data_IF_156093336654
#
_entry.id   IF_156093336654
#
_cell.length_a   1.000
_cell.length_b   1.000
_cell.length_c   1.000
_cell.angle_alpha   90.00
_cell.angle_beta   90.00
_cell.angle_gamma   90.00
#
_symmetry.space_group_name_H-M   'P 1'
#
loop_
_entity.id
_entity.type
_entity.pdbx_description
1 polymer ?
#
# COMPACT_ATOMS: atom_id res chain seq x y z
N UNK A 1 8.12 -43.53 15.31
CA UNK A 1 9.35 -41.55 15.75
C UNK A 1 8.13 -40.72 14.89
N UNK A 2 7.12 -40.06 15.62
CA UNK A 2 6.34 -39.49 15.73
C UNK A 2 6.48 -38.02 14.74
N UNK A 3 5.64 -38.67 13.50
CA UNK A 3 5.54 -37.17 12.95
C UNK A 3 5.07 -35.87 13.40
N UNK A 4 5.66 -34.98 13.79
CA UNK A 4 4.95 -33.14 13.99
C UNK A 4 4.79 -32.83 12.89
N UNK A 5 2.81 -33.13 12.41
CA UNK A 5 2.18 -32.13 12.13
C UNK A 5 2.95 -30.51 11.78
N UNK A 6 3.57 -29.97 10.89
CA UNK A 6 4.38 -28.49 11.01
C UNK A 6 2.88 -27.73 11.15
N UNK A 7 1.84 -28.04 11.58
CA UNK A 7 0.72 -26.41 11.56
C UNK A 7 1.11 -25.52 12.69
N UNK A 8 1.42 -24.03 11.83
CA UNK A 8 1.55 -23.19 12.05
C UNK A 8 0.98 -22.77 13.73
N UNK A 9 1.42 -22.43 14.09
CA UNK A 9 0.54 -21.99 15.55
C UNK A 9 -0.56 -21.19 15.26
N UNK A 10 -1.66 -21.93 15.80
CA UNK A 10 -2.78 -20.81 15.10
C UNK A 10 -2.83 -19.66 16.17
N UNK A 11 -2.90 -18.96 15.51
CA UNK A 11 -2.81 -16.85 16.32
C UNK A 11 -4.35 -16.77 16.70
N UNK A 12 -4.46 -16.40 17.82
CA UNK A 12 -5.92 -16.23 18.27
C UNK A 12 -6.17 -15.51 17.64
N UNK A 13 -8.04 -15.51 17.12
CA UNK A 13 -9.19 -15.12 16.57
C UNK A 13 -9.71 -14.04 17.62
N UNK A 14 -8.86 -12.62 17.67
CA UNK A 14 -9.46 -11.67 18.83
C UNK A 14 -9.92 -10.68 18.37
N UNK A 15 -9.87 -10.45 16.89
CA UNK A 15 -9.70 -9.23 16.39
C UNK A 15 -11.05 -8.99 16.02
N UNK A 16 -11.99 -7.69 16.43
CA UNK A 16 -13.14 -6.99 15.93
C UNK A 16 -13.42 -6.88 14.53
N UNK A 17 -14.56 -7.07 13.67
CA UNK A 17 -14.76 -6.33 12.33
C UNK A 17 -14.28 -4.86 12.36
N UNK A 18 -14.40 -4.10 13.46
CA UNK A 18 -14.79 -3.10 13.14
C UNK A 18 -12.82 -2.64 12.95
N UNK A 19 -12.37 -3.01 14.03
CA UNK A 19 -10.68 -3.23 13.69
C UNK A 19 -10.23 -3.63 12.23
N UNK A 20 -10.73 -4.90 11.83
CA UNK A 20 -10.10 -5.42 10.61
C UNK A 20 -10.42 -4.16 9.95
N UNK A 21 -11.44 -3.65 9.80
CA UNK A 21 -12.29 -2.24 8.67
C UNK A 21 -11.03 -1.13 9.37
N UNK A 22 -10.37 -0.90 9.97
CA UNK A 22 -9.52 0.02 10.02
C UNK A 22 -8.01 -0.11 9.93
N UNK A 23 -8.04 -1.35 10.24
CA UNK A 23 -6.41 -1.58 10.07
C UNK A 23 -6.50 -1.71 8.30
N UNK A 24 -7.60 -2.45 7.74
CA UNK A 24 -7.40 -2.18 5.85
C UNK A 24 -7.72 -0.38 5.72
N UNK A 25 -8.59 0.21 6.36
CA UNK A 25 -8.31 1.34 5.88
C UNK A 25 -6.76 2.34 6.10
N UNK A 26 -6.22 1.94 7.38
CA UNK A 26 -4.82 2.27 8.02
C UNK A 26 -3.96 1.76 7.00
N UNK A 27 -3.96 0.57 6.93
CA UNK A 27 -2.65 0.49 5.79
C UNK A 27 -2.69 0.91 4.17
N UNK A 28 -4.08 1.04 4.11
CA UNK A 28 -4.23 1.78 2.10
C UNK A 28 -4.06 2.92 1.94
N UNK A 29 -4.01 3.70 3.33
CA UNK A 29 -3.98 5.10 3.35
C UNK A 29 -2.34 5.59 3.80
N UNK A 30 -1.86 5.94 2.98
CA UNK A 30 -0.39 6.09 3.10
C UNK A 30 0.73 7.33 2.29
N UNK A 31 1.60 7.33 2.60
CA UNK A 31 2.21 8.51 1.90
C UNK A 31 1.98 8.35 0.39
N UNK A 32 1.92 7.35 -0.10
CA UNK A 32 1.41 7.26 -1.97
C UNK A 32 0.39 8.57 -2.17
N UNK A 33 -0.51 8.31 -1.28
CA UNK A 33 -1.45 9.47 -1.39
C UNK A 33 -0.90 11.26 -0.62
N UNK A 34 -0.40 11.26 0.09
CA UNK A 34 -0.04 12.56 0.65
C UNK A 34 1.04 13.24 -0.06
N UNK A 35 2.02 12.42 -0.13
CA UNK A 35 3.26 12.79 -0.90
C UNK A 35 3.78 12.25 -2.23
N UNK A 36 2.89 11.11 -2.52
CA UNK A 36 3.29 11.09 -4.13
C UNK A 36 2.19 11.38 -4.80
N UNK A 37 0.87 12.25 -4.27
CA UNK A 37 -0.03 13.14 -4.77
C UNK A 37 0.87 14.05 -5.88
N UNK A 38 2.15 14.31 -5.15
CA UNK A 38 3.22 15.88 -6.07
C UNK A 38 3.52 15.37 -7.29
N UNK A 39 3.90 14.14 -7.27
CA UNK A 39 4.33 13.93 -8.31
C UNK A 39 3.40 13.59 -9.78
N UNK A 40 2.42 12.69 -8.87
CA UNK A 40 1.66 12.25 -10.00
C UNK A 40 0.43 13.95 -10.64
N UNK A 41 0.72 14.63 -9.50
CA UNK A 41 -0.84 15.90 -9.91
C UNK A 41 0.43 16.91 -11.05
N UNK A 42 2.05 16.59 -10.30
CA UNK A 42 2.70 17.28 -11.35
C UNK A 42 2.81 17.00 -12.75
N UNK A 43 2.60 15.16 -12.95
CA UNK A 43 3.04 14.31 -14.08
C UNK A 43 1.68 14.32 -15.08
N UNK A 44 0.44 14.65 -14.55
CA UNK A 44 -0.89 14.83 -15.14
C UNK A 44 -1.32 15.87 -15.31
N UNK A 45 -1.43 16.53 -14.32
CA UNK A 45 -2.27 17.73 -13.84
C UNK A 45 -3.90 17.26 -13.18
N UNK A 46 -4.52 18.10 -13.83
CA UNK A 46 -6.02 17.77 -12.83
C UNK A 46 -6.46 15.90 -13.60
N UNK A 47 -6.30 15.42 -14.53
CA UNK A 47 -6.67 14.26 -15.14
C UNK A 47 -5.79 13.31 -14.19
N UNK A 48 -5.34 13.18 -13.10
CA UNK A 48 -4.97 12.91 -12.09
C UNK A 48 -6.16 12.36 -11.27
N UNK A 49 -7.63 12.99 -11.40
CA UNK A 49 -8.56 12.52 -10.29
C UNK A 49 -9.23 11.52 -11.38
N UNK A 50 -8.94 11.15 -12.94
CA UNK A 50 -9.36 9.75 -13.68
C UNK A 50 -8.48 8.72 -13.26
N UNK A 51 -6.90 9.10 -12.62
CA UNK A 51 -5.79 7.84 -12.88
C UNK A 51 -6.33 7.08 -11.00
N UNK A 52 -6.65 7.86 -10.40
CA UNK A 52 -7.25 7.80 -9.24
C UNK A 52 -8.44 6.58 -9.54
N UNK A 53 -9.37 7.27 -9.82
CA UNK A 53 -10.71 6.63 -10.33
C UNK A 53 -10.18 5.28 -10.76
N UNK A 54 -9.39 5.48 -11.86
CA UNK A 54 -9.51 4.19 -13.18
C UNK A 54 -7.96 2.79 -12.39
N UNK A 55 -7.31 3.41 -11.55
CA UNK A 55 -6.51 2.72 -10.57
C UNK A 55 -7.43 1.83 -9.60
N UNK A 56 -8.30 2.63 -8.84
CA UNK A 56 -9.12 2.22 -7.79
C UNK A 56 -9.80 1.12 -8.56
N UNK A 57 -10.51 1.35 -9.75
CA UNK A 57 -11.38 0.29 -10.17
C UNK A 57 -10.56 -0.81 -10.83
N UNK A 58 -9.19 -1.36 -11.05
CA UNK A 58 -8.52 -1.99 -11.06
C UNK A 58 -8.37 -2.97 -9.88
N UNK A 59 -8.32 -2.09 -8.87
CA UNK A 59 -8.25 -3.05 -7.82
C UNK A 59 -9.55 -3.10 -7.02
N UNK A 60 -10.73 -2.57 -7.23
CA UNK A 60 -11.76 -3.21 -7.18
C UNK A 60 -12.14 -4.74 -7.36
N UNK A 61 -11.58 -4.56 -8.86
CA UNK A 61 -11.38 -5.83 -9.19
C UNK A 61 -10.41 -7.16 -8.69
N UNK A 62 -9.38 -6.18 -8.34
CA UNK A 62 -8.36 -7.49 -7.88
C UNK A 62 -9.31 -7.93 -6.23
N UNK A 63 -9.65 -6.43 -5.21
CA UNK A 63 -10.14 -7.37 -4.39
C UNK A 63 -11.49 -7.95 -4.43
N UNK A 64 -12.37 -7.89 -5.30
CA UNK A 64 -13.56 -8.79 -5.65
C UNK A 64 -12.96 -10.19 -5.97
N UNK A 65 -11.95 -10.66 -6.91
CA UNK A 65 -11.58 -11.83 -6.65
C UNK A 65 -11.03 -12.19 -5.82
N UNK A 66 -10.01 -11.32 -4.79
CA UNK A 66 -9.34 -12.24 -3.41
C UNK A 66 -10.66 -12.61 -2.73
N UNK A 67 -11.62 -11.81 -2.30
CA UNK A 67 -13.04 -11.50 -1.62
C UNK A 67 -13.66 -13.22 -2.24
N UNK A 68 -14.05 -13.27 -3.28
CA UNK A 68 -14.95 -14.54 -3.62
C UNK A 68 -14.13 -15.99 -3.46
N UNK A 69 -12.62 -15.92 -3.20
CA UNK A 69 -12.29 -16.83 -2.64
C UNK A 69 -12.17 -17.10 -1.48
N UNK A 70 -12.15 -16.13 -0.73
CA UNK A 70 -12.03 -15.61 0.98
C UNK A 70 -13.39 -16.00 1.39
N UNK A 71 -14.64 -15.73 0.32
CA UNK A 71 -15.61 -16.74 1.21
C UNK A 71 -15.97 -17.49 1.05
N UNK A 72 -15.32 -18.21 0.28
CA UNK A 72 -15.43 -19.98 0.35
C UNK A 72 -14.83 -20.55 1.10
N UNK A 73 -12.93 -19.90 1.10
CA UNK A 73 -12.23 -20.70 2.43
C UNK A 73 -10.97 -19.65 3.14
N UNK A 74 -12.04 -19.44 4.41
CA UNK A 74 -11.53 -18.19 4.99
C UNK A 74 -9.68 -18.19 5.68
N UNK A 75 -8.33 -18.60 4.50
CA UNK A 75 -7.35 -19.14 5.65
C UNK A 75 -6.27 -17.96 6.20
N UNK A 76 -5.80 -17.87 6.86
CA UNK A 76 -5.21 -16.68 7.44
C UNK A 76 -3.52 -16.70 6.65
N UNK A 77 -3.57 -17.46 5.35
CA UNK A 77 -2.37 -17.59 4.64
C UNK A 77 -2.20 -16.72 3.73
N UNK A 78 -3.63 -16.06 3.52
CA UNK A 78 -4.31 -14.78 2.54
C UNK A 78 -3.88 -15.34 1.01
N UNK A 79 -3.59 -14.66 0.47
CA UNK A 79 -3.27 -14.30 -1.38
C UNK A 79 -2.34 -15.12 -1.52
N UNK A 80 -1.09 -15.55 -0.58
CA UNK A 80 -0.53 -16.44 -1.12
C UNK A 80 -1.15 -18.09 -0.76
N UNK A 81 -1.66 -18.04 0.31
CA UNK A 81 -2.00 -19.82 -0.04
C UNK A 81 -3.23 -19.76 -1.65
N UNK A 82 -3.70 -19.18 -1.80
CA UNK A 82 -4.69 -19.19 -2.89
C UNK A 82 -3.57 -19.48 -4.59
N UNK A 83 -2.73 -18.71 -4.34
CA UNK A 83 -1.78 -18.77 -5.50
C UNK A 83 -0.71 -20.57 -5.23
N UNK A 84 -0.37 -20.76 -3.92
CA UNK A 84 0.12 -21.56 -3.53
C UNK A 84 -0.95 -22.96 -4.00
N UNK A 85 -1.90 -23.09 -3.93
CA UNK A 85 -2.96 -24.09 -4.46
C UNK A 85 -3.57 -24.60 -5.56
N UNK A 86 -4.12 -22.93 -6.06
CA UNK A 86 -4.19 -22.79 -7.92
C UNK A 86 -3.77 -22.37 -8.56
N UNK A 87 -2.54 -21.78 -8.67
CA UNK A 87 -1.51 -21.43 -9.77
C UNK A 87 -0.14 -22.18 -9.38
N UNK A 88 0.58 -22.29 -8.61
CA UNK A 88 1.36 -23.28 -8.32
C UNK A 88 2.66 -22.89 -6.95
N UNK A 89 3.21 -23.71 -6.00
CA UNK A 89 3.85 -23.23 -5.05
C UNK A 89 5.12 -21.99 -4.82
N UNK A 90 5.42 -21.95 -6.56
CA UNK A 90 6.82 -20.77 -6.78
C UNK A 90 5.82 -19.46 -6.71
N UNK A 91 4.27 -19.75 -7.07
CA UNK A 91 3.55 -18.30 -7.39
C UNK A 91 3.38 -18.05 -5.53
N UNK A 92 3.01 -18.54 -4.59
CA UNK A 92 3.26 -18.16 -3.19
C UNK A 92 4.39 -17.63 -2.61
N UNK A 93 5.29 -18.57 -2.70
CA UNK A 93 6.75 -18.13 -2.53
C UNK A 93 7.13 -16.47 -3.04
N UNK A 94 6.58 -16.44 -4.24
CA UNK A 94 7.10 -15.16 -5.44
C UNK A 94 5.97 -14.11 -4.24
N UNK A 95 5.15 -14.56 -4.18
CA UNK A 95 3.87 -13.33 -3.28
C UNK A 95 4.48 -12.95 -1.98
N UNK A 96 5.38 -14.05 -1.33
CA UNK A 96 5.50 -13.80 0.07
C UNK A 96 6.42 -12.92 -0.16
N UNK A 97 7.88 -12.94 -0.59
CA UNK A 97 8.90 -12.39 -1.10
C UNK A 97 8.53 -11.53 -1.44
N UNK A 98 8.02 -10.72 -2.30
CA UNK A 98 7.75 -10.03 -3.00
C UNK A 98 6.84 -8.72 -1.58
N UNK A 99 6.28 -9.17 -1.05
CA UNK A 99 5.42 -8.51 -0.29
C UNK A 99 6.37 -8.00 0.81
N UNK A 100 7.51 -9.17 1.53
CA UNK A 100 8.32 -8.86 2.42
C UNK A 100 9.38 -7.22 1.97
N UNK A 101 9.76 -7.57 0.65
CA UNK A 101 10.66 -6.10 -0.04
C UNK A 101 10.06 -4.99 -0.27
N UNK A 102 8.43 -5.28 -0.98
CA UNK A 102 7.78 -3.99 -1.18
C UNK A 102 8.12 -3.36 0.33
N UNK A 103 6.97 -4.24 1.90
CA UNK A 103 6.70 -3.38 2.87
C UNK A 103 8.18 -2.60 3.59
N UNK A 104 9.85 -3.57 3.33
CA UNK A 104 10.62 -2.45 3.97
C UNK A 104 11.11 -1.56 2.58
N UNK A 105 10.67 -1.64 1.64
CA UNK A 105 10.78 -0.22 0.75
C UNK A 105 10.02 1.01 1.17
N UNK A 106 8.42 0.34 1.05
CA UNK A 106 7.33 1.19 1.91
C UNK A 106 7.89 2.12 3.28
N UNK A 107 8.19 0.97 3.81
CA UNK A 107 8.48 1.29 5.43
C UNK A 107 9.41 2.33 5.70
N UNK A 108 10.56 2.37 4.36
CA UNK A 108 11.35 3.41 3.99
C UNK A 108 11.10 4.67 3.27
N UNK A 109 9.99 4.35 2.29
CA UNK A 109 9.42 5.94 2.13
C UNK A 109 8.97 6.51 2.89
N UNK A 110 7.88 5.59 3.78
CA UNK A 110 7.21 6.53 4.66
C UNK A 110 7.89 7.22 6.13
N UNK A 111 9.03 6.34 6.15
CA UNK A 111 10.27 7.25 6.94
C UNK A 111 10.58 8.13 6.25
N UNK A 112 11.04 8.42 5.16
CA UNK A 112 11.32 9.45 4.53
C UNK A 112 10.51 10.78 4.92
N UNK A 113 9.53 10.16 4.24
CA UNK A 113 8.40 11.59 4.42
C UNK A 113 7.90 11.92 5.51
N UNK A 114 7.80 10.92 6.77
CA UNK A 114 7.93 11.58 8.01
C UNK A 114 8.89 12.40 8.44
N UNK A 115 10.27 11.86 8.19
CA UNK A 115 11.36 13.32 8.40
C UNK A 115 10.81 14.57 7.72
N UNK A 116 10.65 14.54 6.34
CA UNK A 116 10.07 15.76 5.60
C UNK A 116 8.99 16.91 6.33
N UNK A 117 7.65 15.55 6.60
CA UNK A 117 6.76 16.62 7.29
C UNK A 117 6.75 17.02 8.77
N UNK A 118 8.07 16.20 9.29
CA UNK A 118 8.42 17.42 10.56
C UNK A 118 9.48 18.98 10.51
N UNK A 119 9.90 18.89 8.53
CA UNK A 119 10.07 19.91 8.56
C UNK A 119 9.33 21.51 8.87
N UNK A 120 7.83 21.05 8.44
CA UNK A 120 6.95 22.11 8.80
C UNK A 120 7.03 23.00 10.10
N UNK A 121 7.13 22.07 10.79
CA UNK A 121 7.21 22.84 12.19
C UNK A 121 8.49 22.99 12.59
N UNK A 122 9.11 22.29 12.34
CA UNK A 122 10.86 22.58 12.77
C UNK A 122 11.75 22.67 11.35
N UNK A 123 12.27 23.76 10.63
CA UNK A 123 13.06 23.70 9.48
C UNK A 123 13.88 23.34 9.57
N UNK A 124 14.81 22.99 10.64
CA UNK A 124 15.72 22.41 11.06
C UNK A 124 16.16 21.11 11.38
N UNK A 125 15.07 20.44 11.32
CA UNK A 125 15.26 18.78 11.59
C UNK A 125 16.35 17.89 11.03
N UNK A 126 17.14 17.32 12.15
CA UNK A 126 17.96 16.40 11.30
C UNK A 126 16.94 15.17 10.44
N UNK A 127 16.99 15.19 9.50
CA UNK A 127 16.40 13.85 9.00
C UNK A 127 17.22 12.83 9.74
N UNK A 128 17.98 12.34 9.59
CA UNK A 128 18.61 11.05 9.73
C UNK A 128 18.27 11.13 11.31
N UNK A 129 18.59 11.72 12.41
CA UNK A 129 18.03 11.48 13.43
C UNK A 129 16.65 11.32 13.83
N UNK A 130 16.00 12.07 13.47
CA UNK A 130 14.41 11.74 13.05
C UNK A 130 13.93 10.46 12.62
N UNK A 131 14.50 9.96 11.73
CA UNK A 131 14.15 9.15 11.23
C UNK A 131 14.75 7.91 11.52
N UNK A 132 16.02 7.54 12.60
CA UNK A 132 16.54 6.71 13.09
C UNK A 132 15.43 6.56 14.56
N UNK A 133 14.92 7.75 15.26
CA UNK A 133 13.42 7.84 16.39
C UNK A 133 12.58 7.00 16.07
N UNK A 134 12.29 7.59 14.79
CA UNK A 134 11.02 6.49 14.31
C UNK A 134 11.07 5.30 13.96
N UNK A 135 12.01 4.60 13.14
CA UNK A 135 12.35 3.36 13.14
C UNK A 135 12.10 2.44 14.28
N UNK A 136 13.12 3.47 15.33
CA UNK A 136 13.04 1.92 17.09
C UNK A 136 11.98 2.45 17.78
N UNK A 137 11.28 3.36 17.26
CA UNK A 137 9.68 3.70 18.05
C UNK A 137 8.61 2.80 17.32
N UNK A 138 8.91 2.51 16.34
CA UNK A 138 7.94 1.48 15.52
C UNK A 138 8.17 0.04 16.27
N UNK A 139 9.52 -0.07 16.12
CA UNK A 139 9.90 -1.81 16.44
C UNK A 139 9.61 -1.94 17.83
N UNK A 140 9.67 -1.10 18.84
CA UNK A 140 9.77 -1.24 19.73
C UNK A 140 8.29 -1.37 19.79
N UNK A 141 7.12 -0.98 19.83
CA UNK A 141 5.67 -1.05 19.01
C UNK A 141 5.17 -2.31 18.84
N UNK A 142 6.47 -3.07 17.97
CA UNK A 142 5.76 -3.99 17.23
C UNK A 142 6.58 -5.37 18.00
N UNK A 143 7.37 -5.09 19.06
CA UNK A 143 7.50 -5.71 19.80
C UNK A 143 6.85 -6.47 21.22
N UNK A 144 5.93 -5.01 21.10
CA UNK A 144 5.48 -4.73 22.70
C UNK A 144 4.52 -5.86 22.37
N UNK A 145 3.54 -6.03 21.79
CA UNK A 145 2.33 -6.71 21.98
C UNK A 145 1.53 -6.25 20.15
N UNK A 146 1.03 -7.44 19.82
CA UNK A 146 -0.30 -7.73 18.76
C UNK A 146 -1.35 -6.90 19.30
N UNK A 147 -1.73 -6.83 20.39
CA UNK A 147 -3.06 -5.71 21.09
C UNK A 147 -2.67 -4.46 20.75
N UNK A 148 -1.93 -3.69 21.08
CA UNK A 148 -0.83 -2.71 20.92
C UNK A 148 -1.28 -2.35 19.73
N UNK A 149 -0.78 -2.88 18.69
CA UNK A 149 -0.62 -2.51 17.06
C UNK A 149 -2.39 -2.23 16.93
N UNK A 150 -2.80 -3.35 17.32
CA UNK A 150 -4.70 -2.83 16.54
C UNK A 150 -4.95 -1.89 17.28
N UNK A 151 -4.45 -1.46 18.78
CA UNK A 151 -5.28 0.16 19.66
C UNK A 151 -4.79 1.01 18.51
N UNK A 152 -2.75 1.23 18.31
CA UNK A 152 -2.72 2.14 17.22
C UNK A 152 -3.17 2.62 16.20
N UNK A 153 -3.15 1.31 15.29
CA UNK A 153 -3.68 1.70 14.30
C UNK A 153 -5.25 2.04 14.05
N UNK A 154 -5.92 1.76 15.22
CA UNK A 154 -7.21 1.79 15.12
C UNK A 154 -7.46 3.85 15.45
N UNK A 155 -6.81 4.07 16.36
CA UNK A 155 -6.61 5.53 16.36
C UNK A 155 -5.88 6.62 15.28
N UNK A 156 -4.79 6.11 14.23
CA UNK A 156 -4.25 6.20 13.48
C UNK A 156 -5.15 6.81 12.22
N UNK A 157 -6.01 5.36 12.00
CA UNK A 157 -7.31 5.46 10.93
C UNK A 157 -8.34 6.04 11.51
N UNK A 158 -8.87 6.20 12.60
CA UNK A 158 -10.15 7.21 12.71
C UNK A 158 -9.41 8.91 12.42
N UNK A 159 -8.21 8.71 13.03
CA UNK A 159 -7.43 10.53 13.00
C UNK A 159 -7.70 10.54 11.33
N UNK A 160 -6.94 9.79 10.56
CA UNK A 160 -7.20 9.87 8.85
C UNK A 160 -8.04 10.28 7.90
N UNK A 161 -9.59 9.12 8.67
CA UNK A 161 -10.29 9.49 8.05
C UNK A 161 -11.47 10.66 8.47
N UNK A 162 -11.17 10.79 9.18
CA UNK A 162 -11.65 12.03 10.06
C UNK A 162 -11.70 13.05 9.58
N UNK A 163 -10.25 13.36 9.29
CA UNK A 163 -9.36 14.49 8.99
C UNK A 163 -9.79 14.76 7.33
N UNK A 164 -9.60 13.80 6.72
CA UNK A 164 -9.73 13.96 5.11
C UNK A 164 -11.18 14.16 4.71
N UNK A 165 -12.19 13.77 5.74
CA UNK A 165 -13.53 14.29 5.58
C UNK A 165 -13.70 15.60 5.81
N UNK A 166 -13.25 16.40 7.00
CA UNK A 166 -12.88 17.75 7.61
C UNK A 166 -12.43 18.70 6.19
N UNK A 167 -11.61 17.95 5.70
CA UNK A 167 -10.69 18.68 5.10
C UNK A 167 -11.98 18.73 3.49
N UNK A 168 -12.55 17.58 2.68
CA UNK A 168 -12.77 17.88 1.94
C UNK A 168 -14.19 18.98 1.87
N UNK A 169 -14.69 18.75 3.41
CA UNK A 169 -16.34 20.09 3.62
C UNK A 169 -15.28 21.34 3.43
N UNK A 170 -13.90 21.50 4.02
CA UNK A 170 -13.50 22.58 4.31
C UNK A 170 -13.29 23.12 2.54
N UNK A 171 -12.68 22.27 1.91
CA UNK A 171 -12.05 22.48 0.26
C UNK A 171 -13.63 22.65 -0.64
N UNK A 172 -14.48 22.54 0.00
CA UNK A 172 -15.94 22.68 -0.61
C UNK A 172 -16.21 24.59 -0.14
N UNK A 173 -16.41 24.48 1.22
CA UNK A 173 -16.44 25.98 1.83
C UNK A 173 -15.34 27.02 0.66
N UNK A 174 -13.99 26.60 1.24
CA UNK A 174 -13.56 27.40 -0.30
C UNK A 174 -13.98 27.25 -1.92
N UNK A 175 -14.30 26.80 -2.07
CA UNK A 175 -14.28 26.37 -3.74
C UNK A 175 -15.59 27.05 -3.99
N UNK A 176 -16.77 27.12 -3.25
CA UNK A 176 -18.16 27.12 -3.45
C UNK A 176 -18.56 28.99 -2.45
N UNK A 177 -18.02 29.09 -1.32
CA UNK A 177 -18.15 30.20 -1.11
C UNK A 177 -16.99 30.91 -0.42
N UNK A 178 -15.41 30.68 -0.91
CA UNK A 178 -14.31 31.99 -0.67
C UNK A 178 -14.17 31.26 0.31
N UNK A 179 -14.27 30.79 1.86
CA UNK A 179 -14.21 30.39 2.35
C UNK A 179 -12.52 30.87 2.74
N UNK A 180 -11.81 31.76 3.56
CA UNK A 180 -10.14 31.73 3.73
C UNK A 180 -10.14 32.83 2.46
N UNK A 181 -10.68 32.66 1.10
CA UNK A 181 -10.68 33.59 0.38
C UNK A 181 -11.21 34.89 0.45
N UNK A 182 -11.33 35.64 1.34
CA UNK A 182 -11.74 36.55 0.99
C UNK A 182 -13.11 36.94 0.34
N UNK A 183 -14.46 35.80 0.93
CA UNK A 183 -15.62 34.98 -0.02
C UNK A 183 -15.97 35.39 -1.18
N UNK A 184 -14.13 35.56 -1.97
CA UNK A 184 -14.79 34.85 -3.64
C UNK A 184 -14.57 33.34 -3.57
N UNK A 185 -15.48 33.16 -4.19
CA UNK A 185 -15.35 31.41 -4.54
C UNK A 185 -14.02 31.49 -5.07
N UNK A 186 -13.40 30.53 -5.18
CA UNK A 186 -12.01 29.93 -6.04
C UNK A 186 -12.91 28.76 -7.62
N UNK A 187 -14.34 28.42 -7.14
CA UNK A 187 -14.44 27.82 -8.41
C UNK A 187 -13.94 26.56 -9.00
N UNK A 188 -14.11 26.01 -10.26
CA UNK A 188 -13.99 25.43 -10.82
C UNK A 188 -12.55 25.30 -11.71
N UNK A 189 -12.22 26.76 -12.31
CA UNK A 189 -11.46 26.80 -13.19
C UNK A 189 -9.99 26.16 -12.90
N UNK A 190 -9.75 26.16 -11.88
CA UNK A 190 -8.51 25.53 -11.98
C UNK A 190 -7.75 24.22 -12.76
N UNK A 191 -9.28 23.26 -12.96
CA UNK A 191 -9.18 22.22 -13.57
C UNK A 191 -8.89 22.03 -14.90
N UNK A 192 -9.19 23.35 -15.49
CA UNK A 192 -9.27 23.77 -16.72
C UNK A 192 -8.02 24.57 -17.70
N UNK A 193 -8.07 25.79 -16.88
CA UNK A 193 -7.34 27.16 -16.88
C UNK A 193 -5.47 26.77 -17.31
N UNK A 194 -5.07 26.17 -16.77
CA UNK A 194 -4.03 26.07 -16.38
C UNK A 194 -3.15 24.93 -17.61
N UNK A 195 -3.33 25.19 -18.50
CA UNK A 195 -3.38 23.80 -19.50
C UNK A 195 -4.15 22.62 -20.19
N UNK A 196 -5.31 22.86 -19.42
CA UNK A 196 -6.32 21.95 -19.77
C UNK A 196 -6.42 20.83 -18.54
N UNK A 197 -7.50 19.54 -19.02
CA UNK A 197 -7.50 18.83 -17.84
C UNK A 197 -6.43 17.72 -18.03
N UNK A 198 -5.74 17.20 -19.38
CA UNK A 198 -4.95 16.22 -19.50
C UNK A 198 -3.75 17.17 -19.87
N UNK A 199 -2.95 17.69 -18.80
CA UNK A 199 -1.67 18.62 -19.04
C UNK A 199 -0.65 17.61 -19.24
N UNK A 200 -0.47 16.76 -18.70
CA UNK A 200 0.47 15.49 -19.17
C UNK A 200 0.24 14.68 -20.53
N UNK A 201 -0.75 14.77 -20.92
CA UNK A 201 -1.41 13.94 -22.41
C UNK A 201 -1.40 12.65 -21.71
N UNK A 202 -1.60 11.76 -22.27
CA UNK A 202 -1.85 10.05 -22.33
C UNK A 202 -0.19 9.56 -21.11
N UNK A 203 0.59 10.33 -21.56
CA UNK A 203 2.06 9.84 -21.28
C UNK A 203 2.24 10.25 -19.88
N UNK A 204 1.95 11.60 -19.46
CA UNK A 204 1.75 11.62 -18.05
C UNK A 204 0.62 11.07 -17.11
N UNK A 205 -0.28 10.80 -17.67
CA UNK A 205 -1.57 9.98 -17.12
C UNK A 205 -1.01 8.81 -16.64
N UNK A 206 -0.05 7.68 -17.29
CA UNK A 206 0.25 6.60 -17.69
C UNK A 206 1.43 6.39 -16.39
N UNK A 207 1.92 8.00 -16.26
CA UNK A 207 3.41 7.62 -15.49
C UNK A 207 2.47 7.84 -13.83
N UNK A 208 1.44 8.78 -14.08
CA UNK A 208 0.72 9.08 -12.89
C UNK A 208 0.36 7.73 -11.81
N UNK A 209 0.12 6.45 -12.85
CA UNK A 209 -0.27 5.31 -12.35
C UNK A 209 0.36 4.30 -11.59
N UNK A 210 1.39 4.75 -12.10
CA UNK A 210 2.59 3.61 -11.04
C UNK A 210 2.65 4.20 -9.66
N UNK A 211 2.45 5.64 -9.35
CA UNK A 211 2.67 5.78 -7.58
C UNK A 211 1.05 5.81 -7.42
N UNK A 212 0.41 6.19 -7.74
CA UNK A 212 -1.05 5.56 -7.83
C UNK A 212 -1.11 4.06 -7.51
N UNK A 213 -0.69 3.46 -7.87
CA UNK A 213 -0.73 2.42 -7.97
C UNK A 213 -0.07 1.88 -6.56
N UNK A 214 0.75 2.10 -6.16
CA UNK A 214 1.81 1.97 -4.71
C UNK A 214 0.31 2.63 -3.52
N UNK A 215 0.08 3.86 -4.24
CA UNK A 215 -0.64 4.08 -2.96
C UNK A 215 -1.87 3.22 -2.68
N UNK A 216 -2.22 2.45 -2.97
CA UNK A 216 -3.15 1.26 -3.26
C UNK A 216 -2.89 0.37 -2.72
N UNK A 217 -1.67 0.06 -2.37
CA UNK A 217 -0.73 -0.96 -1.65
C UNK A 217 -1.35 -1.32 -0.06
N UNK A 218 -1.24 -2.20 0.53
CA UNK A 218 -2.03 -2.53 1.60
C UNK A 218 -3.91 -2.87 1.77
N UNK A 219 -4.03 -2.89 0.65
CA UNK A 219 -5.74 -3.28 0.33
C UNK A 219 -5.89 -4.81 0.45
N UNK A 220 -4.63 -5.79 0.17
CA UNK A 220 -4.83 -7.07 0.40
C UNK A 220 -4.21 -7.53 1.37
N UNK A 221 -3.88 -6.35 2.56
CA UNK A 221 -4.14 -7.09 4.22
C UNK A 221 -5.71 -7.41 4.47
N UNK A 222 -7.11 -7.10 3.78
CA UNK A 222 -7.70 -7.47 4.15
C UNK A 222 -7.86 -8.85 4.36
N UNK A 223 -6.85 -9.60 2.96
CA UNK A 223 -6.99 -11.15 3.19
C UNK A 223 -6.08 -11.91 4.20
N UNK A 224 -5.22 -11.67 4.87
CA UNK A 224 -4.50 -11.53 5.94
C UNK A 224 -5.65 -11.53 7.15
N UNK A 225 -6.30 -10.76 7.21
CA UNK A 225 -7.21 -10.31 8.65
C UNK A 225 -8.32 -10.62 9.22
N UNK A 226 -8.75 -11.32 7.44
CA UNK A 226 -9.87 -12.10 7.05
C UNK A 226 -9.98 -13.55 8.41
N UNK A 227 -8.80 -14.11 8.30
CA UNK A 227 -8.65 -15.25 8.72
C UNK A 227 -8.62 -15.15 10.42
N UNK A 228 -8.49 -14.07 11.05
CA UNK A 228 -8.39 -13.95 12.59
C UNK A 228 -9.56 -13.09 12.76
N UNK A 229 -11.08 -12.53 11.92
CA UNK A 229 -12.09 -12.51 12.49
C UNK A 229 -13.59 -13.62 12.65
N UNK A 230 -14.24 -13.31 13.35
CA UNK A 230 -15.75 -14.22 14.11
C UNK A 230 -16.17 -14.47 12.79
N UNK A 231 -16.67 -13.54 11.69
CA UNK A 231 -17.65 -13.73 10.56
C UNK A 231 -16.46 -13.32 9.34
N UNK A 232 -15.80 -14.27 8.90
CA UNK A 232 -14.94 -13.67 7.45
C UNK A 232 -16.28 -13.56 6.24
N UNK A 233 -17.11 -14.17 6.00
CA UNK A 233 -17.79 -14.13 5.32
C UNK A 233 -18.47 -12.42 4.72
N UNK A 234 -19.33 -12.38 6.32
CA UNK A 234 -19.69 -10.57 6.50
C UNK A 234 -18.80 -9.68 6.66
N UNK A 235 -17.66 -10.09 6.95
CA UNK A 235 -16.84 -9.43 7.24
C UNK A 235 -16.10 -9.10 5.76
N UNK A 236 -15.85 -9.86 4.96
CA UNK A 236 -15.39 -9.46 3.43
C UNK A 236 -15.91 -8.89 2.41
N UNK A 237 -17.47 -9.13 2.51
CA UNK A 237 -18.27 -8.80 1.65
C UNK A 237 -18.51 -7.20 1.74
N UNK A 238 -18.33 -6.52 3.32
CA UNK A 238 -18.59 -5.52 3.79
C UNK A 238 -17.46 -4.74 3.17
N UNK A 239 -16.02 -5.24 3.62
CA UNK A 239 -14.81 -4.52 3.54
C UNK A 239 -14.38 -4.60 2.08
N UNK A 240 -14.64 -5.51 1.10
CA UNK A 240 -14.57 -5.37 -0.12
C UNK A 240 -15.53 -4.01 -1.29
N UNK A 241 -16.69 -4.42 -0.32
CA UNK A 241 -17.93 -3.27 -0.95
C UNK A 241 -17.22 -1.83 -0.52
N UNK A 242 -16.98 -1.49 0.77
CA UNK A 242 -16.43 -0.13 1.38
C UNK A 242 -15.49 0.08 0.40
N UNK A 243 -14.25 -0.72 -0.18
CA UNK A 243 -13.18 -0.13 -1.05
C UNK A 243 -13.52 0.98 -2.06
N UNK A 244 -14.69 0.47 -2.92
CA UNK A 244 -14.96 1.61 -3.67
C UNK A 244 -15.37 3.30 -3.21
N UNK A 245 -15.69 3.15 -1.74
CA UNK A 245 -16.19 4.45 -0.90
C UNK A 245 -15.10 4.89 -0.82
N UNK A 246 -14.19 4.27 -0.36
CA UNK A 246 -12.59 4.52 0.20
C UNK A 246 -11.75 5.50 -0.85
N UNK A 247 -12.04 4.26 -2.20
CA UNK A 247 -11.20 5.47 -3.63
C UNK A 247 -11.83 6.85 -3.55
N UNK A 248 -13.39 6.74 -3.66
CA UNK A 248 -13.62 8.19 -4.03
C UNK A 248 -13.37 8.99 -3.36
N UNK A 249 -13.82 8.63 -1.77
CA UNK A 249 -13.54 9.74 -1.27
C UNK A 249 -12.28 10.00 -0.95
N UNK A 250 -11.39 9.21 -0.01
CA UNK A 250 -10.49 9.63 0.33
C UNK A 250 -9.23 9.82 -1.00
N UNK A 251 -9.07 9.18 -2.13
CA UNK A 251 -8.58 9.41 -3.25
C UNK A 251 -9.33 10.67 -4.13
N UNK A 252 -10.06 10.24 -4.57
CA UNK A 252 -10.72 11.02 -5.28
C UNK A 252 -10.97 12.37 -5.23
N UNK A 253 -11.87 12.63 -4.15
CA UNK A 253 -12.43 13.96 -3.44
C UNK A 253 -11.26 14.19 -2.75
N UNK A 254 -10.48 13.91 -2.12
CA UNK A 254 -9.53 14.92 -1.22
C UNK A 254 -8.43 15.31 -2.49
N UNK A 255 -8.16 14.53 -3.39
CA UNK A 255 -7.41 15.17 -4.80
C UNK A 255 -8.29 16.07 -5.34
N UNK A 256 -9.34 15.79 -5.66
CA UNK A 256 -9.99 16.81 -6.24
C UNK A 256 -10.23 17.91 -5.96
N UNK A 257 -10.42 18.32 -4.15
CA UNK A 257 -10.33 19.68 -3.54
C UNK A 257 -9.08 20.64 -4.04
N UNK A 258 -7.70 19.37 -3.61
CA UNK A 258 -6.31 20.23 -3.84
C UNK A 258 -6.25 20.75 -5.33
N UNK A 259 -6.39 20.11 -6.49
CA UNK A 259 -6.23 20.64 -7.78
C UNK A 259 -7.82 21.39 -8.55
N UNK A 260 -8.23 21.56 -8.03
CA UNK A 260 -9.66 22.49 -7.68
C UNK A 260 -9.09 23.85 -6.85
N UNK A 261 -8.84 23.84 -5.70
CA UNK A 261 -7.98 24.95 -4.75
C UNK A 261 -7.41 25.69 -5.77
N UNK A 262 -5.93 25.12 -5.78
CA UNK A 262 -4.74 25.93 -6.42
C UNK A 262 -4.25 25.07 -7.32
N UNK A 263 -4.07 26.13 -8.31
CA UNK A 263 -3.44 25.64 -9.81
C UNK A 263 -2.55 24.84 -9.80
N UNK A 264 -2.46 23.55 -10.13
CA UNK A 264 -1.38 22.23 -10.57
C UNK A 264 -0.07 22.43 -10.53
N UNK A 265 0.16 23.73 -11.79
CA UNK A 265 1.60 24.03 -11.82
C UNK A 265 1.80 24.67 -10.82
N UNK A 266 2.19 25.04 -9.91
CA UNK A 266 2.40 26.09 -8.78
C UNK A 266 2.34 25.00 -7.40
N UNK A 267 2.29 23.98 -7.33
CA UNK A 267 2.63 23.20 -6.09
C UNK A 267 4.32 23.33 -5.78
N UNK A 268 4.68 24.35 -4.98
CA UNK A 268 5.94 24.44 -4.99
C UNK A 268 6.86 23.15 -4.18
N UNK A 269 6.69 22.22 -4.40
CA UNK A 269 7.94 21.09 -3.68
C UNK A 269 8.30 20.94 -2.30
N UNK A 270 8.01 21.22 -1.83
CA UNK A 270 8.65 20.73 -0.10
C UNK A 270 6.97 20.36 0.54
N UNK A 271 6.90 19.29 1.20
CA UNK A 271 5.79 18.78 2.11
C UNK A 271 5.11 18.19 1.10
N UNK A 272 3.74 18.32 1.20
CA UNK A 272 2.10 17.61 1.41
C UNK A 272 1.86 18.64 0.44
N UNK A 273 1.19 18.03 -1.29
CA UNK A 273 0.65 18.91 -1.21
C UNK A 273 -1.04 19.27 -0.58
N UNK A 274 -1.59 18.12 -0.14
CA UNK A 274 -2.41 18.65 0.86
C UNK A 274 -2.28 19.90 2.03
N UNK A 275 -1.28 19.84 2.77
CA UNK A 275 -0.61 20.98 3.73
C UNK A 275 -0.61 22.09 2.70
N UNK A 276 0.03 21.79 1.66
CA UNK A 276 0.59 22.88 0.84
C UNK A 276 -0.86 24.08 0.29
N UNK A 277 -1.43 23.36 -0.28
CA UNK A 277 -2.87 23.46 -0.70
C UNK A 277 -3.67 25.07 0.71
N UNK A 278 -3.62 23.94 1.69
CA UNK A 278 -4.55 24.92 2.75
C UNK A 278 -3.32 26.19 3.47
N UNK A 279 -1.86 25.77 3.35
CA UNK A 279 -1.03 27.40 3.75
C UNK A 279 -1.63 27.96 2.50
N UNK A 280 -1.07 27.67 1.44
CA UNK A 280 -1.17 28.54 0.25
C UNK A 280 -2.67 29.83 0.16
N UNK A 281 -3.50 29.06 0.55
CA UNK A 281 -5.29 29.83 1.13
C UNK A 281 -5.27 30.51 2.27
N UNK A 282 -4.01 30.40 2.70
CA UNK A 282 -4.17 31.36 4.08
C UNK A 282 -4.74 30.45 5.77
N UNK A 283 -5.22 29.21 5.11
CA UNK A 283 -5.61 28.53 6.83
C UNK A 283 -4.35 27.92 7.20
N UNK A 284 -4.03 28.20 7.92
CA UNK A 284 -2.51 27.69 8.61
C UNK A 284 -3.03 26.62 9.70
N UNK A 285 -4.15 27.10 10.03
CA UNK A 285 -4.36 26.21 12.27
C UNK A 285 -4.76 24.83 10.89
N UNK A 286 -5.19 24.75 9.87
CA UNK A 286 -6.17 23.46 8.77
C UNK A 286 -4.69 23.12 8.33
N UNK A 287 -3.69 23.69 7.25
CA UNK A 287 -2.51 23.12 7.23
C UNK A 287 -1.90 22.36 8.08
N UNK A 288 -1.45 22.65 9.19
CA UNK A 288 -0.63 22.45 10.40
C UNK A 288 -1.49 21.04 10.68
N UNK A 289 -2.79 21.16 10.83
CA UNK A 289 -4.03 20.10 11.76
C UNK A 289 -3.33 18.94 10.21
N UNK A 290 -3.34 18.96 9.05
CA UNK A 290 -3.52 17.80 8.35
C UNK A 290 -1.96 17.45 8.00
N UNK A 291 -1.21 18.74 7.92
CA UNK A 291 0.18 18.07 8.92
C UNK A 291 0.42 17.05 9.55
N UNK A 292 0.12 17.06 10.68
CA UNK A 292 -0.11 16.30 12.17
C UNK A 292 -0.47 15.24 11.55
N UNK A 293 -1.90 14.57 10.74
CA UNK A 293 -2.65 13.39 10.11
C UNK A 293 -1.68 13.15 9.31
N UNK A 294 -0.90 13.56 8.17
CA UNK A 294 -0.14 13.25 6.84
C UNK A 294 1.18 12.44 8.18
N UNK A 295 1.56 13.36 8.80
CA UNK A 295 2.54 12.52 9.78
C UNK A 295 2.14 11.00 10.63
N UNK A 296 0.82 11.29 11.11
CA UNK A 296 0.25 9.89 11.70
C UNK A 296 0.42 9.17 10.75
N UNK A 297 -0.03 9.14 9.18
CA UNK A 297 -1.02 7.81 8.07
C UNK A 297 0.40 7.85 7.81
N UNK A 298 2.17 8.34 8.09
CA UNK A 298 3.12 7.70 7.57
C UNK A 298 3.89 6.98 8.76
N UNK A 299 3.65 7.08 9.55
CA UNK A 299 3.80 6.16 10.71
C UNK A 299 2.97 5.17 10.86
N UNK A 300 1.81 5.64 10.76
CA UNK A 300 0.72 4.06 10.65
C UNK A 300 1.01 3.29 9.21
N UNK A 301 1.41 3.34 8.33
CA UNK A 301 1.81 2.95 6.88
C UNK A 301 3.09 1.90 7.55
N UNK A 302 3.82 2.52 7.69
CA UNK A 302 5.24 1.80 8.01
C UNK A 302 5.04 0.58 9.62
N UNK A 303 4.10 1.37 10.24
CA UNK A 303 3.63 0.25 11.48
C UNK A 303 3.32 -0.84 10.81
N UNK A 304 2.28 -1.03 9.81
CA UNK A 304 1.29 -1.88 9.18
C UNK A 304 2.15 -2.85 8.23
N UNK A 305 3.82 -1.95 7.51
CA UNK A 305 4.23 -3.00 6.84
C UNK A 305 5.00 -3.68 7.04
N UNK A 306 5.57 -3.34 8.95
CA UNK A 306 6.37 -3.93 9.71
C UNK A 306 5.62 -5.68 10.06
N UNK A 307 4.34 -4.69 10.47
CA UNK A 307 3.54 -5.86 11.04
C UNK A 307 3.05 -7.12 10.44
N UNK A 308 2.92 -6.85 8.85
CA UNK A 308 2.77 -7.45 7.87
C UNK A 308 4.09 -8.60 7.08
N UNK A 309 4.78 -7.79 7.17
CA UNK A 309 6.18 -8.48 7.01
C UNK A 309 6.56 -9.16 7.51
N UNK A 310 6.66 -9.18 8.89
CA UNK A 310 6.97 -9.72 10.08
C UNK A 310 6.21 -10.69 9.83
N UNK A 311 4.91 -11.13 9.92
CA UNK A 311 4.58 -12.49 9.89
C UNK A 311 4.81 -13.30 8.58
N UNK A 312 4.82 -12.84 7.13
CA UNK A 312 5.36 -13.50 6.14
C UNK A 312 6.21 -13.87 6.40
N UNK A 313 7.35 -13.09 6.49
CA UNK A 313 8.89 -13.85 6.56
C UNK A 313 8.82 -14.79 8.06
N UNK A 314 8.08 -14.88 9.29
CA UNK A 314 7.88 -15.76 10.37
C UNK A 314 7.46 -17.32 9.25
N UNK A 315 6.30 -16.64 8.86
CA UNK A 315 6.03 -18.10 7.80
C UNK A 315 6.95 -18.64 6.91
N UNK A 316 7.56 -17.75 6.05
CA UNK A 316 8.86 -18.55 5.06
C UNK A 316 9.86 -19.03 5.57
N UNK A 317 9.90 -18.49 6.91
CA UNK A 317 11.41 -19.34 7.89
C UNK A 317 10.63 -21.08 8.38
N UNK A 318 9.20 -20.82 8.66
CA UNK A 318 8.65 -21.97 9.01
C UNK A 318 7.84 -23.20 7.77
N UNK A 319 8.15 -22.33 6.58
CA UNK A 319 8.26 -22.91 5.08
C UNK A 319 9.62 -23.71 4.74
N UNK A 320 10.15 -23.33 5.56
CA UNK A 320 11.86 -23.29 4.93
C UNK A 320 12.34 -22.32 4.32
N UNK A 321 11.48 -21.47 3.80
CA UNK A 321 11.64 -20.52 2.61
C UNK A 321 12.72 -19.44 3.19
N UNK A 322 13.00 -19.41 4.69
CA UNK A 322 13.40 -18.18 4.57
C UNK A 322 14.51 -18.39 6.00
N UNK A 323 15.76 -17.53 6.58
CA UNK A 323 16.73 -18.67 8.12
C UNK A 323 15.90 -18.67 9.09
N UNK A 324 16.27 -19.77 9.53
CA UNK A 324 15.11 -20.58 10.22
C UNK A 324 15.26 -19.65 12.10
N UNK A 325 16.22 -18.61 11.79
CA UNK A 325 15.63 -17.72 12.72
C UNK A 325 14.78 -16.81 13.30
N UNK A 326 14.25 -16.35 12.15
CA UNK A 326 12.98 -15.41 11.69
C UNK A 326 11.61 -16.26 12.42
N UNK A 327 11.69 -17.60 12.10
CA UNK A 327 11.00 -18.56 12.70
C UNK A 327 10.52 -18.63 14.69
N UNK A 328 11.11 -17.47 15.10
CA UNK A 328 11.01 -17.43 16.52
C UNK A 328 9.68 -16.47 17.23
N UNK A 329 9.41 -17.09 18.09
CA UNK A 329 7.95 -16.36 19.10
C UNK A 329 8.96 -15.97 20.23
N UNK A 330 8.25 -14.55 20.48
CA UNK A 330 8.74 -14.12 21.94
C UNK A 330 7.61 -14.33 23.04
N UNK A 331 8.21 -14.46 24.05
CA UNK A 331 7.56 -14.55 25.44
C UNK A 331 5.63 -13.68 25.27
N UNK A 332 6.09 -12.47 24.38
CA UNK A 332 4.41 -12.03 24.32
C UNK A 332 3.68 -12.55 22.64
N UNK A 333 4.10 -13.78 22.56
CA UNK A 333 4.12 -14.07 21.26
C UNK A 333 3.64 -13.27 20.27
N UNK A 334 4.66 -12.91 19.52
CA UNK A 334 5.14 -11.99 18.85
C UNK A 334 6.41 -12.59 17.87
N UNK A 335 6.31 -12.60 16.15
CA UNK A 335 7.37 -12.69 15.63
C UNK A 335 8.83 -12.00 16.18
N UNK A 336 9.62 -11.71 17.09
CA UNK A 336 10.34 -10.62 17.26
C UNK A 336 12.11 -10.69 16.27
N UNK A 337 12.44 -12.03 16.09
CA UNK A 337 13.60 -12.02 15.30
C UNK A 337 13.32 -11.40 13.85
N UNK A 338 12.06 -11.38 13.44
CA UNK A 338 11.50 -11.24 11.93
C UNK A 338 10.89 -9.70 11.92
N UNK A 339 10.52 -9.27 13.72
CA UNK A 339 9.97 -8.14 13.30
C UNK A 339 11.30 -7.33 13.26
N UNK A 340 12.51 -7.51 14.15
CA UNK A 340 13.62 -6.74 13.85
C UNK A 340 14.55 -7.00 12.69
N UNK A 341 14.52 -8.18 11.95
CA UNK A 341 14.36 -8.49 10.30
C UNK A 341 13.86 -7.27 9.60
N UNK A 342 13.05 -7.24 9.22
CA UNK A 342 12.19 -6.48 8.51
C UNK A 342 12.05 -4.85 9.04
N UNK A 343 12.41 -4.11 10.51
CA UNK A 343 12.80 -2.74 10.92
C UNK A 343 14.85 -2.67 10.60
N UNK A 344 15.17 -4.06 10.90
CA UNK A 344 16.91 -3.60 10.18
C UNK A 344 16.69 -3.81 9.00
N UNK A 345 15.85 -4.43 8.01
CA UNK A 345 15.88 -3.66 6.57
C UNK A 345 15.24 -2.24 5.88
N UNK A 346 14.48 -1.94 6.76
CA UNK A 346 13.99 -0.44 6.73
C UNK A 346 14.86 0.23 7.26
N UNK A 347 15.57 0.35 7.87
CA UNK A 347 16.77 1.14 8.98
C UNK A 347 18.32 0.84 7.76
N UNK A 348 18.57 -0.28 6.99
CA UNK A 348 19.51 -0.19 6.32
C UNK A 348 19.47 0.99 5.06
N UNK A 349 18.04 0.44 4.71
CA UNK A 349 17.47 1.00 3.62
C UNK A 349 17.59 2.79 3.66
N UNK A 350 17.22 3.25 4.72
CA UNK A 350 17.16 4.42 5.29
C UNK A 350 18.43 5.59 5.29
N UNK A 351 19.38 4.22 6.24
CA UNK A 351 20.60 4.77 6.22
C UNK A 351 21.32 5.02 4.23
N UNK A 352 20.94 3.45 3.81
CA UNK A 352 21.66 3.88 2.29
C UNK A 352 21.07 5.47 1.39
N UNK A 353 20.01 5.37 1.96
CA UNK A 353 19.29 6.81 1.22
C UNK A 353 19.63 7.70 1.58
N UNK A 354 20.39 8.12 2.85
CA UNK A 354 20.64 9.45 3.95
C UNK A 354 22.44 9.69 3.24
N UNK A 355 22.98 8.28 3.09
CA UNK A 355 24.44 8.54 2.16
C UNK A 355 24.02 8.61 0.50
N UNK A 356 23.16 7.98 0.00
CA UNK A 356 22.65 8.75 -1.43
C UNK A 356 22.64 9.95 -1.52
N UNK A 357 21.98 10.27 -0.52
CA UNK A 357 21.91 12.15 -0.03
C UNK A 357 23.38 12.66 -0.09
N UNK A 358 24.09 12.21 0.58
CA UNK A 358 25.04 13.22 1.01
C UNK A 358 25.86 12.98 -0.63
N UNK A 359 26.26 11.65 -1.02
CA UNK A 359 27.13 11.45 -2.22
C UNK A 359 26.59 11.31 -3.64
N UNK A 360 25.45 12.05 -3.71
CA UNK A 360 24.72 11.83 -5.24
C UNK A 360 24.02 13.39 -4.82
N UNK A 361 24.26 14.56 -5.46
CA UNK A 361 23.36 15.41 -6.21
C UNK A 361 22.09 15.11 -7.13
N UNK A 362 21.74 14.28 -7.25
CA UNK A 362 20.69 13.87 -8.00
C UNK A 362 19.80 14.50 -8.00
N UNK A 363 19.24 15.40 -8.66
CA UNK A 363 17.90 15.76 -8.95
C UNK A 363 16.25 14.91 -8.98
N UNK A 364 16.68 14.11 -8.94
CA UNK A 364 15.69 13.19 -9.04
C UNK A 364 15.01 13.00 -7.33
N UNK A 365 13.57 12.87 -7.35
CA UNK A 365 13.09 13.08 -6.06
C UNK A 365 12.96 11.67 -5.85
N UNK A 366 13.95 11.61 -4.07
CA UNK A 366 14.44 10.52 -3.56
C UNK A 366 12.91 9.79 -3.42
N UNK A 367 11.91 10.20 -2.16
CA UNK A 367 10.42 9.18 -2.52
C UNK A 367 10.20 9.06 -3.55
N UNK A 368 10.24 9.49 -4.93
CA UNK A 368 9.49 8.82 -5.78
C UNK A 368 10.10 7.60 -6.29
N UNK A 369 11.96 7.53 -6.19
CA UNK A 369 12.95 6.21 -6.77
C UNK A 369 12.58 5.46 -5.53
N UNK A 370 12.74 5.26 -4.32
CA UNK A 370 12.10 4.35 -3.34
C UNK A 370 10.72 3.66 -3.65
N UNK A 371 9.70 4.96 -3.56
CA UNK A 371 8.52 4.89 -3.05
C UNK A 371 8.33 3.49 -4.37
N UNK A 372 8.79 4.03 -5.88
CA UNK A 372 8.44 3.63 -7.05
C UNK A 372 8.46 1.82 -6.93
N UNK A 373 10.01 1.59 -6.06
CA UNK A 373 10.51 0.17 -6.19
C UNK A 373 10.04 -0.77 -5.55
N UNK A 374 9.02 -0.38 -4.59
CA UNK A 374 7.98 -1.49 -4.00
C UNK A 374 6.95 -1.58 -5.21
N UNK A 375 6.39 -0.81 -6.09
CA UNK A 375 5.39 -1.26 -6.75
C UNK A 375 5.44 -2.43 -7.76
N UNK A 376 6.35 -2.91 -8.23
CA UNK A 376 6.53 -4.18 -8.87
C UNK A 376 6.28 -5.09 -8.09
N UNK A 377 7.05 -4.95 -7.19
CA UNK A 377 6.91 -6.61 -6.29
C UNK A 377 5.41 -6.36 -5.08
N UNK A 378 5.05 -5.19 -5.07
CA UNK A 378 3.33 -4.82 -4.28
C UNK A 378 2.33 -5.14 -5.26
N UNK A 379 2.83 -5.61 -6.87
CA UNK A 379 1.86 -5.75 -7.38
C UNK A 379 1.81 -7.25 -7.86
N UNK A 380 3.18 -8.20 -7.56
CA UNK A 380 3.03 -9.54 -7.50
C UNK A 380 1.66 -10.26 -6.55
N UNK A 381 1.34 -9.80 -5.20
CA UNK A 381 0.05 -10.49 -4.50
C UNK A 381 -1.28 -10.09 -5.95
N UNK A 382 -1.37 -9.07 -6.34
CA UNK A 382 -2.33 -9.06 -7.08
C UNK A 382 -2.35 -9.71 -8.64
N UNK A 383 -0.73 -9.81 -9.15
CA UNK A 383 -1.27 -10.63 -9.92
C UNK A 383 -1.73 -12.25 -9.79
N UNK A 384 -0.90 -12.74 -8.77
CA UNK A 384 -1.15 -14.20 -8.70
C UNK A 384 -2.46 -14.06 -7.94
N UNK A 385 -3.30 -12.86 -7.23
CA UNK A 385 -5.04 -13.30 -7.10
C UNK A 385 -5.78 -13.34 -8.40
N UNK A 386 -5.57 -12.47 -9.36
CA UNK A 386 -5.92 -12.95 -10.78
C UNK A 386 -6.07 -13.78 -10.94
N UNK A 387 -5.02 -14.81 -11.22
CA UNK A 387 -4.28 -15.65 -11.56
C UNK A 387 -5.34 -17.27 -10.93
N UNK A 388 -5.45 -17.10 -9.52
CA UNK A 388 -5.85 -17.78 -8.14
C UNK A 388 -7.19 -18.15 -8.56
N UNK A 389 -7.85 -16.68 -9.05
CA UNK A 389 -9.34 -16.79 -9.10
C UNK A 389 -9.80 -17.48 -10.71
N UNK A 390 -9.19 -16.99 -11.59
CA UNK A 390 -9.16 -17.90 -12.77
C UNK A 390 -9.61 -19.27 -12.70
N UNK A 391 -8.19 -19.53 -11.74
CA UNK A 391 -8.22 -21.32 -11.48
C UNK A 391 -9.02 -21.74 -10.76
N UNK A 392 -9.11 -20.75 -9.93
CA UNK A 392 -10.59 -21.36 -8.36
C UNK A 392 -11.90 -21.77 -9.41
N UNK A 393 -12.43 -20.62 -10.52
CA UNK A 393 -13.65 -21.26 -10.94
C UNK A 393 -13.64 -22.28 -11.53
N UNK A 394 -12.22 -22.79 -12.35
CA UNK A 394 -12.36 -23.53 -13.29
C UNK A 394 -12.36 -24.68 -12.81
N UNK A 395 -11.58 -24.53 -11.44
CA UNK A 395 -11.83 -25.98 -10.41
C UNK A 395 -12.81 -26.27 -9.62
N UNK A 396 -14.04 -24.84 -9.54
CA UNK A 396 -15.02 -24.89 -8.55
C UNK A 396 -16.47 -24.87 -9.71
N UNK A 397 -16.86 -24.98 -10.83
CA UNK A 397 -17.85 -24.80 -11.37
C UNK A 397 -19.03 -25.06 -10.80
N UNK A 398 -19.54 -26.03 -10.02
CA UNK A 398 -20.64 -26.30 -8.86
C UNK A 398 -21.03 -25.41 -7.99
N UNK A 399 -19.96 -24.70 -7.30
CA UNK A 399 -20.18 -24.03 -6.09
C UNK A 399 -20.35 -23.02 -6.81
N UNK A 400 -19.80 -22.40 -7.83
CA UNK A 400 -19.94 -21.03 -8.38
C UNK A 400 -21.41 -20.91 -8.97
N UNK A 401 -22.50 -21.96 -9.18
CA UNK A 401 -23.67 -21.94 -9.21
C UNK A 401 -24.20 -20.92 -8.12
N UNK A 402 -24.67 -21.07 -6.79
CA UNK A 402 -24.59 -20.54 -5.55
C UNK A 402 -23.73 -19.29 -5.15
N UNK A 403 -23.11 -19.33 -5.49
CA UNK A 403 -22.24 -18.44 -5.11
C UNK A 403 -22.58 -17.07 -4.50
N UNK A 404 -22.77 -16.49 -3.59
CA UNK A 404 -23.84 -14.90 -3.46
C UNK A 404 -22.71 -13.84 -3.59
N UNK A 405 -21.29 -14.25 -4.12
CA UNK A 405 -20.48 -12.98 -3.90
C UNK A 405 -19.40 -12.99 -5.45
N UNK A 406 -19.87 -13.12 -6.12
CA UNK A 406 -19.16 -13.72 -7.43
C UNK A 406 -17.92 -11.67 -7.71
N UNK A 407 -17.45 -12.45 -8.22
CA UNK A 407 -16.74 -11.44 -9.68
C UNK A 407 -17.59 -10.77 -10.57
N UNK A 408 -17.89 -10.06 -10.77
CA UNK A 408 -18.87 -9.46 -12.17
C UNK A 408 -18.09 -9.12 -13.13
N UNK A 409 -18.63 -9.83 -14.57
CA UNK A 409 -17.93 -9.90 -15.71
C UNK A 409 -16.82 -11.06 -16.08
N UNK A 410 -16.45 -11.70 -15.02
CA UNK A 410 -15.81 -12.67 -15.34
C UNK A 410 -16.06 -13.85 -16.82
N UNK A 411 -14.72 -14.09 -17.33
CA UNK A 411 -13.22 -13.71 -16.93
C UNK A 411 -12.52 -12.44 -17.31
N UNK A 412 -13.52 -11.90 -18.15
CA UNK A 412 -12.98 -10.80 -18.94
C UNK A 412 -12.40 -9.68 -17.73
N UNK A 413 -13.10 -9.39 -16.57
CA UNK A 413 -12.91 -8.12 -15.54
C UNK A 413 -11.37 -9.03 -15.38
N UNK A 414 -10.85 -10.03 -14.96
CA UNK A 414 -9.68 -10.56 -15.13
C UNK A 414 -8.99 -9.84 -15.67
N UNK A 415 -8.89 -10.70 -16.87
CA UNK A 415 -8.09 -10.10 -18.16
C UNK A 415 -7.94 -8.92 -18.69
N UNK A 416 -8.72 -7.98 -17.60
CA UNK A 416 -7.99 -6.46 -17.65
C UNK A 416 -7.70 -5.83 -16.80
N UNK A 417 -8.04 -6.26 -15.83
CA UNK A 417 -7.13 -6.02 -14.76
C UNK A 417 -5.39 -6.48 -14.80
N UNK A 418 -5.52 -7.61 -14.95
CA UNK A 418 -4.50 -8.43 -15.44
C UNK A 418 -3.35 -7.29 -16.58
N UNK A 419 -3.79 -7.22 -17.97
CA UNK A 419 -3.77 -6.28 -18.72
C UNK A 419 -3.45 -5.09 -18.12
N UNK A 420 -3.71 -4.12 -17.60
CA UNK A 420 -3.98 -3.13 -17.07
C UNK A 420 -2.63 -3.13 -16.33
N UNK A 421 -2.60 -3.75 -14.95
CA UNK A 421 -1.04 -3.82 -14.05
C UNK A 421 0.00 -4.17 -15.22
N UNK A 422 0.09 -5.00 -16.25
CA UNK A 422 1.23 -5.21 -16.93
C UNK A 422 1.81 -3.19 -17.88
N UNK A 423 0.42 -3.06 -18.47
CA UNK A 423 0.33 -1.50 -18.92
C UNK A 423 1.43 -0.46 -17.87
N UNK A 424 0.44 -0.47 -16.70
CA UNK A 424 1.82 0.23 -15.64
C UNK A 424 3.17 -0.15 -15.63
N UNK A 425 3.15 -1.53 -15.21
CA UNK A 425 4.60 -1.72 -15.54
C UNK A 425 5.57 -1.24 -16.88
N UNK A 426 4.83 -1.54 -17.55
CA UNK A 426 5.43 -1.23 -18.94
C UNK A 426 5.85 0.45 -18.95
N UNK A 427 5.32 1.35 -18.65
CA UNK A 427 5.01 2.84 -18.29
C UNK A 427 5.97 3.31 -17.39
N UNK A 428 6.30 2.52 -16.26
CA UNK A 428 7.51 2.92 -15.15
C UNK A 428 8.50 2.51 -16.20
N UNK A 429 8.92 1.38 -16.86
CA UNK A 429 10.32 1.31 -17.38
C UNK A 429 10.45 2.70 -18.30
N UNK A 430 9.29 2.91 -19.14
CA UNK A 430 9.20 3.92 -19.99
C UNK A 430 10.00 5.00 -19.40
N UNK A 431 9.02 5.60 -17.99
CA UNK A 431 9.00 6.61 -17.18
C UNK A 431 10.62 7.00 -16.26
N UNK A 432 11.33 7.75 -16.71
CA UNK A 432 12.82 8.36 -16.05
C UNK A 432 12.75 8.34 -14.73
N UNK A 433 11.78 8.51 -14.08
CA UNK A 433 11.81 8.74 -12.65
C UNK A 433 11.41 7.55 -11.75
N UNK A 434 10.83 6.40 -12.87
CA UNK A 434 10.45 5.25 -12.32
C UNK A 434 11.46 3.93 -12.71
N UNK A 435 12.43 4.51 -13.78
CA UNK A 435 12.82 2.95 -14.22
C UNK A 435 13.71 2.70 -13.34
N UNK A 436 14.67 3.22 -12.88
CA UNK A 436 15.60 2.71 -12.10
C UNK A 436 14.94 1.90 -10.76
N UNK A 437 13.98 2.31 -10.38
CA UNK A 437 12.97 1.72 -9.46
C UNK A 437 12.47 0.31 -9.46
N UNK A 438 12.15 0.25 -10.95
CA UNK A 438 11.48 -0.87 -11.78
C UNK A 438 12.49 -2.20 -11.81
N UNK A 439 13.28 -1.67 -12.15
CA UNK A 439 14.38 -2.65 -12.57
C UNK A 439 15.35 -3.15 -11.09
N UNK A 440 15.07 -2.50 -10.28
CA UNK A 440 15.41 -2.76 -8.92
C UNK A 440 14.49 -3.78 -8.53
N UNK A 441 13.44 -3.62 -8.46
CA UNK A 441 12.19 -4.94 -7.82
C UNK A 441 12.01 -5.36 -8.79
N UNK A 442 11.98 -5.68 -10.21
CA UNK A 442 12.13 -6.70 -11.25
C UNK A 442 13.44 -8.03 -10.70
N UNK A 443 14.71 -6.92 -10.25
CA UNK A 443 15.93 -7.54 -9.75
C UNK A 443 15.65 -8.94 -8.54
N UNK A 444 15.07 -7.99 -7.68
CA UNK A 444 15.00 -8.58 -6.27
C UNK A 444 13.60 -9.81 -7.03
N UNK A 445 12.78 -9.64 -7.57
CA UNK A 445 12.04 -10.96 -7.82
C UNK A 445 12.64 -11.65 -8.98
N UNK A 446 13.81 -11.66 -9.70
CA UNK A 446 14.49 -12.48 -10.38
C UNK A 446 14.91 -13.27 -9.52
N UNK A 447 15.73 -12.71 -8.62
CA UNK A 447 16.81 -13.15 -7.58
C UNK A 447 16.25 -14.05 -6.94
N UNK A 448 14.79 -13.87 -6.33
CA UNK A 448 13.71 -14.44 -5.66
C UNK A 448 13.16 -15.73 -6.46
N UNK A 449 13.35 -15.89 -7.55
CA UNK A 449 12.83 -16.89 -8.46
C UNK A 449 14.08 -17.57 -8.72
N UNK A 450 15.41 -17.27 -9.16
CA UNK A 450 16.66 -18.36 -9.22
C UNK A 450 17.06 -18.75 -7.82
N UNK A 451 16.83 -17.84 -6.64
CA UNK A 451 17.02 -18.98 -5.62
C UNK A 451 16.17 -19.78 -4.88
N UNK A 452 14.27 -19.94 -5.41
CA UNK A 452 13.27 -21.37 -5.39
C UNK A 452 13.66 -22.21 -6.57
N UNK A 453 14.24 -21.84 -7.71
CA UNK A 453 14.24 -22.79 -8.33
C UNK A 453 15.85 -24.02 -8.13
N UNK A 454 17.04 -23.37 -7.81
CA UNK A 454 18.07 -23.86 -7.17
C UNK A 454 17.84 -24.27 -5.92
N UNK A 455 17.09 -24.41 -4.90
CA UNK A 455 16.35 -25.11 -3.71
C UNK A 455 15.69 -25.82 -3.94
N UNK A 456 14.48 -25.94 -4.96
CA UNK A 456 13.61 -27.01 -5.51
C UNK A 456 13.95 -28.19 -6.32
N UNK A 457 15.35 -27.53 -7.39
CA UNK A 457 15.68 -28.60 -8.90
C UNK A 457 14.33 -28.06 -9.77
N UNK A 458 14.83 -27.82 -11.28
CA UNK A 458 14.34 -27.76 -12.20
C UNK A 458 12.70 -28.78 -12.64
N UNK A 459 12.87 -29.63 -11.65
CA UNK A 459 12.15 -30.91 -12.15
C UNK A 459 11.06 -30.61 -10.23
N UNK A 460 9.83 -29.50 -10.31
CA UNK A 460 9.62 -29.27 -9.09
C UNK A 460 7.91 -29.90 -8.49
N UNK A 461 8.27 -31.37 -9.12
CA UNK A 461 6.91 -32.26 -8.97
C UNK A 461 6.84 -33.24 -7.70
N UNK A 462 8.06 -32.78 -6.57
CA UNK A 462 7.99 -33.41 -5.31
C UNK A 462 7.50 -32.92 -3.89
N UNK A 463 6.45 -31.64 -3.94
CA UNK A 463 6.14 -31.44 -3.16
C UNK A 463 4.52 -31.35 -2.91
N UNK A 464 3.75 -31.64 -4.15
CA UNK A 464 2.77 -30.94 -4.54
C UNK A 464 1.35 -32.04 -3.59
N UNK A 465 2.11 -33.27 -3.44
CA UNK A 465 0.87 -34.28 -2.73
C UNK A 465 1.68 -34.87 -1.01
N UNK A 466 1.65 -33.86 -0.02
CA UNK A 466 1.16 -34.77 1.15
C UNK A 466 0.93 -33.76 2.25
#
# INVERSE_FOLDING_TARGET
MSEKNHVAPKLKRTMTAGQMEMISLGGAIGVGLFMGSKSTIKWTGPSVLLAYAFVGLILYIVMRALGEMIYVNPSTGSFADYATHYVHPMAGYMAEWANVFEYIVVGMSEVIASTEYLKYWWPHTQTWAAGLIIIFFLAIANLASAKAYGTLEFWFAMIKVVTIVLMIILGFLVILLGFGNGGHPIGFSNLWAHGGFFTGGFKGFMFSMSIIVGSYEGIELLGISAGEVANPQKAVVKSVKSVLFRILIFYVGAIFVIVTIYPWNQLDSVGSPFVETFAKVGITAAASIINFVVLTAALSGANSGIYSSSRMLFRLAHEGNAPRLFGRLSKHVVPDAAILGISGGILIGFVLDIFAEYFSKSTADLFVVVFSSSVLPGMIPWFVILLAELRFRQHNPELMQDHPFKLPLYPFSNYFAFAMLIMIVVFMFINPDTRISVIVGAGVLVLAAIVYLCRNGLNGKKQAVK
#
